data_IF_634340486387
#
_entry.id   IF_634340486387
#
_cell.length_a   1.000
_cell.length_b   1.000
_cell.length_c   1.000
_cell.angle_alpha   90.00
_cell.angle_beta   90.00
_cell.angle_gamma   90.00
#
_symmetry.space_group_name_H-M   'P 1'
#
loop_
_entity.id
_entity.type
_entity.pdbx_description
1 polymer ?
#
# COMPACT_ATOMS: atom_id res chain seq x y z
N UNK A 1 -7.53 10.16 -15.34
CA UNK A 1 -5.98 9.46 -15.67
C UNK A 1 -5.61 8.39 -16.58
N UNK A 2 -7.29 8.11 -17.07
CA UNK A 2 -7.19 6.99 -18.56
C UNK A 2 -6.76 5.67 -18.00
N UNK A 3 -6.89 5.32 -16.97
CA UNK A 3 -6.32 4.31 -16.68
C UNK A 3 -7.78 3.14 -15.87
N UNK A 4 -7.69 1.63 -16.61
CA UNK A 4 -8.99 1.36 -15.69
C UNK A 4 -8.70 0.80 -14.75
N UNK A 5 -9.45 1.28 -13.46
CA UNK A 5 -8.95 1.37 -11.80
C UNK A 5 -9.79 0.19 -11.40
N UNK A 6 -8.94 -0.62 -10.07
CA UNK A 6 -9.47 -1.43 -9.81
C UNK A 6 -8.69 -1.11 -8.13
N UNK A 7 -9.94 -1.64 -7.38
CA UNK A 7 -9.48 -1.89 -5.66
C UNK A 7 -9.85 -3.07 -5.02
N UNK A 8 -8.88 -3.47 -4.08
CA UNK A 8 -9.40 -3.99 -3.43
C UNK A 8 -9.17 -3.81 -2.43
N UNK A 9 -10.10 -4.39 -0.92
CA UNK A 9 -10.14 -3.94 0.49
C UNK A 9 -10.46 -5.17 1.47
N UNK A 10 -10.93 -5.32 2.56
CA UNK A 10 -11.01 -5.86 3.53
C UNK A 10 -13.08 -6.34 3.46
N UNK A 11 -13.22 -4.90 3.37
CA UNK A 11 -14.73 -4.53 2.87
C UNK A 11 -15.18 -4.37 1.71
N UNK A 12 -16.56 -4.67 0.82
CA UNK A 12 -16.36 -3.82 -0.47
C UNK A 12 -16.72 -2.41 -0.51
N UNK A 13 -16.08 -1.36 -1.31
CA UNK A 13 -16.17 0.04 -1.14
C UNK A 13 -17.17 0.08 -2.85
N UNK A 14 -17.46 1.44 -2.68
CA UNK A 14 -18.47 1.53 -3.89
C UNK A 14 -18.06 2.99 -4.23
N UNK A 15 -16.90 3.13 -5.33
CA UNK A 15 -16.62 4.62 -6.44
C UNK A 15 -16.42 4.50 -7.77
N UNK A 16 -17.37 5.70 -8.24
CA UNK A 16 -17.59 5.72 -9.15
C UNK A 16 -16.64 5.34 -10.41
N UNK A 17 -16.65 4.61 -11.46
CA UNK A 17 -15.65 4.28 -12.26
C UNK A 17 -14.27 3.01 -11.73
N UNK A 18 -14.73 2.72 -10.52
CA UNK A 18 -13.92 1.39 -9.77
C UNK A 18 -14.26 0.15 -9.76
N UNK A 19 -13.87 -0.47 -10.40
CA UNK A 19 -14.54 -1.81 -10.07
C UNK A 19 -13.51 -2.47 -8.69
N UNK A 20 -14.29 -2.39 -7.59
CA UNK A 20 -14.07 -2.95 -6.58
C UNK A 20 -14.26 -4.84 -5.99
N UNK A 21 -12.77 -5.34 -5.34
CA UNK A 21 -12.79 -6.64 -4.94
C UNK A 21 -12.76 -5.93 -3.19
N UNK A 22 -13.39 -7.32 -3.01
CA UNK A 22 -13.04 -7.21 -1.14
C UNK A 22 -13.20 -8.82 -0.84
N UNK A 23 -12.41 -8.93 0.27
CA UNK A 23 -12.03 -10.37 0.71
C UNK A 23 -10.97 -11.04 0.05
N UNK A 24 -10.81 -12.55 0.56
CA UNK A 24 -9.58 -12.86 0.25
C UNK A 24 -10.21 -14.00 -0.71
N UNK A 25 -11.50 -14.13 -1.25
CA UNK A 25 -11.98 -14.93 -1.95
C UNK A 25 -11.80 -14.30 -3.46
N UNK A 26 -11.76 -13.11 -3.57
CA UNK A 26 -11.97 -11.92 -4.73
C UNK A 26 -10.39 -11.22 -4.66
N UNK A 27 -9.53 -11.59 -4.04
CA UNK A 27 -8.55 -11.23 -4.42
C UNK A 27 -7.91 -11.79 -5.42
N UNK A 28 -7.70 -13.33 -5.73
CA UNK A 28 -7.02 -13.83 -7.01
C UNK A 28 -7.53 -13.08 -8.12
N UNK A 29 -8.86 -12.83 -8.37
CA UNK A 29 -9.41 -12.26 -9.58
C UNK A 29 -9.13 -10.65 -9.46
N UNK A 30 -8.66 -9.81 -8.09
CA UNK A 30 -8.09 -8.40 -8.28
C UNK A 30 -6.81 -8.61 -8.79
N UNK A 31 -5.79 -9.60 -8.66
CA UNK A 31 -4.19 -9.54 -9.22
C UNK A 31 -4.04 -10.40 -9.78
N UNK A 32 -4.62 -11.22 -10.56
CA UNK A 32 -5.13 -11.80 -12.15
C UNK A 32 -5.20 -10.43 -13.25
N UNK A 33 -5.82 -9.24 -12.56
CA UNK A 33 -6.09 -8.38 -13.86
C UNK A 33 -5.48 -6.96 -13.59
N UNK A 34 -4.13 -6.84 -12.45
CA UNK A 34 -3.55 -5.71 -12.22
C UNK A 34 -1.87 -6.03 -12.78
N UNK A 35 -2.38 -5.24 -13.03
CA UNK A 35 -0.61 -4.67 -13.45
C UNK A 35 0.09 -3.97 -12.86
N UNK A 36 -0.68 -2.82 -12.10
CA UNK A 36 0.04 -2.06 -11.49
C UNK A 36 -0.28 -2.15 -10.05
N UNK A 37 0.58 -2.81 -9.04
CA UNK A 37 -0.33 -2.82 -8.21
C UNK A 37 0.24 -1.63 -7.35
N UNK A 38 -0.72 -0.92 -6.10
CA UNK A 38 -0.36 -0.06 -5.43
C UNK A 38 -0.69 -0.31 -3.93
N UNK A 39 -0.15 -0.48 -3.38
CA UNK A 39 0.12 -0.69 -1.76
C UNK A 39 -0.53 0.78 -1.32
N UNK A 40 -1.65 1.11 -0.15
CA UNK A 40 -2.07 1.78 0.63
C UNK A 40 -2.80 0.80 1.84
N UNK A 41 -2.78 -0.26 2.31
CA UNK A 41 -3.05 -0.86 3.22
C UNK A 41 -2.51 -0.24 4.49
N UNK A 42 -3.32 -0.49 5.88
CA UNK A 42 -3.08 -0.16 6.92
C UNK A 42 -2.15 -1.00 7.73
N UNK A 43 -1.17 -0.51 8.22
CA UNK A 43 -0.41 -1.51 9.16
C UNK A 43 -1.05 -2.12 10.16
N UNK A 44 -1.34 -3.70 10.02
CA UNK A 44 -1.90 -4.56 10.72
C UNK A 44 -1.62 -5.96 10.88
N UNK A 45 -1.84 -6.84 11.72
CA UNK A 45 -1.19 -8.19 11.82
C UNK A 45 -1.31 -8.62 10.20
N UNK A 46 -2.62 -8.33 10.10
CA UNK A 46 -2.88 -9.24 8.72
C UNK A 46 -2.45 -8.88 7.36
N UNK A 47 -2.16 -7.41 7.41
CA UNK A 47 -0.96 -7.04 6.42
C UNK A 47 0.64 -7.14 6.52
N UNK A 48 0.94 -7.68 7.39
CA UNK A 48 2.40 -7.63 7.32
C UNK A 48 2.47 -8.92 6.77
N UNK A 49 3.90 -8.32 5.72
CA UNK A 49 4.27 -9.99 4.96
C UNK A 49 2.98 -9.93 3.58
N UNK A 50 2.12 -9.20 3.35
CA UNK A 50 1.16 -9.44 2.41
C UNK A 50 1.18 -10.01 0.90
N UNK A 51 2.49 -8.91 0.76
CA UNK A 51 2.69 -8.64 -0.14
C UNK A 51 4.28 -9.62 -0.23
N UNK A 52 4.40 -10.83 -0.08
CA UNK A 52 5.11 -12.10 -0.42
C UNK A 52 4.93 -12.66 -1.91
N UNK A 53 5.55 -13.63 -2.16
CA UNK A 53 5.49 -14.91 -3.23
C UNK A 53 4.53 -15.12 -3.76
N UNK A 54 3.80 -15.80 -2.96
CA UNK A 54 2.66 -16.04 -3.56
C UNK A 54 1.79 -15.00 -4.06
N UNK A 55 1.56 -13.70 -3.39
CA UNK A 55 0.94 -12.95 -4.04
C UNK A 55 1.29 -12.10 -5.41
N UNK A 56 2.89 -12.26 -5.25
CA UNK A 56 3.37 -11.74 -6.83
C UNK A 56 3.33 -12.59 -7.86
N UNK A 57 3.23 -14.03 -7.39
CA UNK A 57 3.19 -14.53 -8.93
C UNK A 57 1.68 -14.69 -9.45
N UNK A 58 0.65 -14.37 -8.64
CA UNK A 58 -0.78 -14.33 -8.98
C UNK A 58 -1.11 -12.69 -9.74
N UNK A 59 0.02 -12.00 -9.73
CA UNK A 59 -0.10 -10.94 -11.12
C UNK A 59 0.23 -11.01 -12.52
N UNK A 60 -0.06 -10.54 -13.45
CA UNK A 60 0.11 -10.88 -14.60
C UNK A 60 1.96 -10.47 -14.90
N UNK A 61 2.25 -11.09 -15.95
CA UNK A 61 3.80 -10.91 -16.18
C UNK A 61 4.54 -9.71 -16.45
N UNK A 62 5.21 -9.50 -16.25
CA UNK A 62 5.42 -7.50 -16.59
C UNK A 62 5.09 -6.68 -15.73
N UNK A 63 4.44 -6.97 -14.65
CA UNK A 63 3.50 -6.13 -13.63
C UNK A 63 4.63 -4.99 -12.72
N UNK A 64 3.83 -3.92 -12.06
CA UNK A 64 4.44 -3.50 -11.40
C UNK A 64 4.25 -3.22 -10.05
N UNK A 65 5.29 -3.05 -9.37
CA UNK A 65 4.46 -2.47 -7.67
C UNK A 65 4.88 -1.55 -7.32
N UNK A 66 4.33 -0.91 -6.76
CA UNK A 66 4.56 0.20 -5.74
C UNK A 66 4.12 0.47 -4.16
N UNK A 67 4.92 0.56 -3.34
CA UNK A 67 4.79 0.39 -1.49
C UNK A 67 4.70 1.45 -1.54
N UNK A 68 3.39 2.48 -1.43
CA UNK A 68 3.68 3.95 -1.01
C UNK A 68 3.03 3.39 0.62
N UNK A 69 3.25 2.63 1.32
CA UNK A 69 1.84 2.62 3.03
C UNK A 69 3.40 1.86 3.63
N UNK A 70 3.43 0.86 3.83
CA UNK A 70 4.52 0.54 5.23
C UNK A 70 5.83 -0.59 4.64
N UNK A 71 7.06 -0.40 4.96
CA UNK A 71 8.09 -1.54 4.54
C UNK A 71 7.61 -3.20 4.52
N UNK A 72 6.89 -3.09 6.01
CA UNK A 72 6.49 -4.15 6.60
C UNK A 72 5.79 -5.31 5.82
N UNK A 73 4.82 -4.40 4.98
CA UNK A 73 3.95 -5.34 3.97
C UNK A 73 4.51 -5.82 2.96
N UNK A 74 5.88 -5.70 2.81
CA UNK A 74 6.77 -6.16 1.33
C UNK A 74 7.79 -7.38 2.11
N UNK A 75 7.47 -8.73 1.63
CA UNK A 75 8.92 -9.66 1.69
C UNK A 75 9.92 -9.25 0.65
N UNK A 76 10.80 -8.43 0.77
CA UNK A 76 11.71 -8.10 0.21
C UNK A 76 12.82 -8.84 -0.72
N UNK A 77 12.63 -10.17 0.11
CA UNK A 77 13.42 -11.21 -0.94
C UNK A 77 12.92 -11.93 -1.73
N UNK A 78 11.27 -11.51 -1.59
CA UNK A 78 10.29 -12.20 -2.71
C UNK A 78 10.22 -11.53 -3.62
N UNK A 79 9.96 -9.98 -3.02
CA UNK A 79 9.93 -8.91 -4.39
C UNK A 79 11.29 -8.93 -5.19
N UNK A 80 12.46 -9.15 -4.71
CA UNK A 80 14.26 -9.03 -5.39
C UNK A 80 13.58 -10.28 -6.21
N UNK A 81 13.27 -11.29 -5.83
CA UNK A 81 13.47 -12.69 -6.51
C UNK A 81 11.78 -12.71 -7.73
N UNK A 82 11.51 -11.60 -7.58
CA UNK A 82 9.95 -11.41 -8.81
C UNK A 82 10.73 -10.57 -9.41
N UNK A 83 11.46 -9.47 -8.76
CA UNK A 83 12.46 -8.55 -10.59
C UNK A 83 13.46 -9.67 -10.78
N UNK A 84 14.28 -10.14 -10.48
CA UNK A 84 15.33 -10.84 -10.75
C UNK A 84 14.59 -12.15 -11.94
N UNK A 85 13.80 -13.32 -11.55
CA UNK A 85 13.22 -13.33 -12.36
C UNK A 85 12.42 -12.69 -13.85
N UNK A 86 12.20 -11.31 -13.81
CA UNK A 86 11.34 -10.94 -14.79
C UNK A 86 10.04 -11.11 -14.70
N UNK A 87 8.91 -11.73 -13.55
CA UNK A 87 8.03 -11.52 -13.17
C UNK A 87 7.71 -10.19 -13.08
N UNK A 88 8.47 -8.74 -12.17
CA UNK A 88 7.99 -7.87 -12.28
C UNK A 88 9.25 -7.29 -13.04
N UNK A 89 8.13 -6.45 -14.27
CA UNK A 89 9.60 -5.15 -14.61
C UNK A 89 9.61 -3.96 -13.18
N UNK A 90 9.69 -3.64 -12.75
CA UNK A 90 9.65 -3.06 -11.75
C UNK A 90 8.89 -2.62 -10.57
N UNK A 91 9.67 -2.02 -9.42
CA UNK A 91 9.04 -1.74 -8.00
C UNK A 91 9.19 -0.31 -8.09
N UNK A 92 8.50 0.49 -7.24
CA UNK A 92 8.54 1.60 -6.76
C UNK A 92 8.54 2.12 -5.03
N UNK A 93 9.13 1.99 -4.53
CA UNK A 93 9.61 2.05 -2.95
C UNK A 93 9.53 2.98 -2.19
N UNK A 94 8.71 3.64 -1.27
CA UNK A 94 8.66 5.14 -0.64
C UNK A 94 9.01 4.74 0.57
N UNK A 95 8.74 2.91 1.36
CA UNK A 95 8.75 2.76 2.41
C UNK A 95 9.56 1.04 2.95
N UNK A 96 10.40 1.08 3.68
CA UNK A 96 11.05 0.35 4.16
C UNK A 96 10.58 -0.85 5.13
N UNK A 97 10.98 -2.01 5.17
CA UNK A 97 11.40 -3.20 6.47
C UNK A 97 12.30 -2.57 7.57
N UNK A 98 13.03 -1.79 7.03
CA UNK A 98 14.18 -1.33 8.17
C UNK A 98 14.16 0.17 7.62
N UNK A 99 13.84 0.85 8.01
CA UNK A 99 14.25 2.95 8.23
C UNK A 99 15.64 3.20 9.11
N UNK A 100 16.47 4.13 8.82
CA UNK A 100 16.56 4.09 7.25
C UNK A 100 17.03 3.18 6.77
N UNK A 101 17.31 2.79 5.36
CA UNK A 101 17.35 1.52 4.45
C UNK A 101 19.10 1.25 4.87
N UNK A 102 19.03 0.03 4.98
CA UNK A 102 20.90 -0.40 5.46
C UNK A 102 21.69 0.14 4.14
N UNK A 103 22.81 0.52 4.29
CA UNK A 103 24.18 0.86 3.29
C UNK A 103 24.05 -0.82 2.21
N UNK A 104 24.12 -1.79 2.67
CA UNK A 104 24.17 -2.87 2.28
C UNK A 104 23.05 -3.63 1.58
N UNK A 105 22.04 -2.98 1.40
CA UNK A 105 20.36 -3.47 0.90
C UNK A 105 20.80 -3.33 -0.20
N UNK A 106 20.70 -5.16 -1.03
CA UNK A 106 20.65 -5.23 -2.53
C UNK A 106 19.27 -4.27 -3.59
N UNK A 107 18.44 -3.73 -2.61
CA UNK A 107 17.48 -2.73 -3.26
C UNK A 107 18.42 -1.52 -3.73
N UNK A 108 19.10 -1.12 -3.55
CA UNK A 108 20.34 0.00 -3.79
C UNK A 108 20.60 -0.17 -4.96
N UNK A 109 21.18 -0.99 -5.29
CA UNK A 109 21.84 -0.88 -7.06
C UNK A 109 20.82 -2.20 -7.67
N UNK A 110 19.73 -2.38 -7.27
CA UNK A 110 18.96 -2.89 -8.59
C UNK A 110 18.25 -2.34 -9.73
N UNK A 111 18.43 -2.43 -10.57
CA UNK A 111 18.06 -1.48 -11.76
C UNK A 111 16.75 -1.09 -11.79
N UNK A 112 15.76 -2.19 -11.42
CA UNK A 112 14.53 -2.01 -11.52
C UNK A 112 13.53 -1.57 -10.12
N UNK A 113 14.45 -0.78 -9.39
CA UNK A 113 13.89 -0.37 -8.33
C UNK A 113 13.99 0.79 -8.24
N UNK A 114 13.01 1.82 -8.15
CA UNK A 114 12.87 3.26 -7.98
C UNK A 114 12.46 3.16 -6.37
N UNK A 115 13.34 4.10 -5.69
CA UNK A 115 13.06 5.05 -4.24
C UNK A 115 13.19 6.29 -3.79
N UNK A 116 11.94 6.19 -2.75
CA UNK A 116 11.99 7.51 -2.66
C UNK A 116 12.05 7.61 -0.70
N UNK A 117 12.69 8.59 -0.06
CA UNK A 117 12.86 8.53 1.17
C UNK A 117 11.59 9.01 2.32
N UNK A 118 10.32 7.85 1.82
CA UNK A 118 9.52 7.97 3.35
C UNK A 118 8.91 9.29 2.90
N UNK A 119 8.04 9.76 1.53
CA UNK A 119 7.56 11.23 1.28
C UNK A 119 6.74 11.24 0.18
N UNK A 120 6.05 9.83 0.01
CA UNK A 120 4.95 9.63 -0.79
C UNK A 120 3.60 10.65 -0.36
N UNK A 121 3.83 11.09 1.03
CA UNK A 121 2.47 11.42 1.84
C UNK A 121 3.14 12.87 2.83
N UNK A 122 3.30 13.75 2.46
CA UNK A 122 3.94 14.69 3.68
C UNK A 122 2.73 15.32 4.09
N UNK A 123 2.26 15.77 4.89
CA UNK A 123 1.74 16.15 5.98
C UNK A 123 1.70 17.59 5.54
N UNK A 124 0.57 18.17 5.44
CA UNK A 124 0.81 19.66 5.78
C UNK A 124 0.40 20.28 6.75
N UNK A 125 1.37 21.24 7.44
CA UNK A 125 0.86 21.15 8.89
C UNK A 125 -0.39 21.94 8.85
N UNK A 126 -0.31 23.28 8.15
CA UNK A 126 -1.31 23.98 8.52
C UNK A 126 -3.05 23.26 8.01
N UNK A 127 -2.95 22.54 7.32
CA UNK A 127 -4.50 21.56 7.01
C UNK A 127 -4.42 20.99 8.49
N UNK A 128 -3.07 20.15 8.34
CA UNK A 128 -3.39 19.13 9.68
C UNK A 128 -4.15 19.54 11.34
N UNK A 129 -3.24 20.80 11.42
CA UNK A 129 -3.98 21.98 12.81
C UNK A 129 -4.91 21.96 12.93
N UNK A 130 -5.61 22.77 11.67
CA UNK A 130 -7.01 22.95 11.31
C UNK A 130 -7.94 21.72 10.89
N UNK A 131 -7.64 20.27 10.83
CA UNK A 131 -8.31 19.14 10.75
C UNK A 131 -8.17 18.60 11.98
N UNK A 132 -7.09 18.49 13.01
CA UNK A 132 -7.45 18.76 14.17
C UNK A 132 -8.17 19.36 15.27
N UNK A 133 -7.97 20.59 14.96
CA UNK A 133 -8.74 21.73 16.01
C UNK A 133 -10.30 21.63 15.86
N UNK A 134 -10.69 21.37 14.32
CA UNK A 134 -12.23 20.96 13.85
C UNK A 134 -12.90 19.38 14.79
N UNK A 135 -11.80 18.50 14.17
CA UNK A 135 -12.12 17.39 15.36
C UNK A 135 -12.30 17.74 16.83
N UNK A 136 -11.43 17.88 17.40
CA UNK A 136 -11.60 18.31 18.96
C UNK A 136 -12.90 19.23 19.40
N UNK A 137 -13.30 20.43 18.81
CA UNK A 137 -14.59 21.18 18.72
C UNK A 137 -15.55 20.00 18.48
N UNK A 138 -15.62 19.15 17.48
CA UNK A 138 -16.65 18.23 16.96
C UNK A 138 -17.01 17.00 18.32
N UNK A 139 -15.62 16.71 18.62
CA UNK A 139 -15.88 15.42 19.97
C UNK A 139 -16.33 16.03 21.27
N UNK A 140 -16.07 17.63 21.71
CA UNK A 140 -16.49 18.33 22.75
C UNK A 140 -18.12 18.17 22.39
N UNK A 141 -18.76 18.49 21.15
CA UNK A 141 -20.11 18.63 20.95
C UNK A 141 -20.70 17.43 20.91
N UNK A 142 -19.58 16.32 21.31
CA UNK A 142 -20.38 15.15 20.66
C UNK A 142 -20.76 14.38 19.92
N UNK A 143 -20.24 15.43 18.91
CA UNK A 143 -20.40 14.68 17.03
C UNK A 143 -19.92 13.20 16.50
N UNK A 144 -20.18 13.05 15.98
CA UNK A 144 -19.15 11.96 14.98
C UNK A 144 -18.25 12.54 14.10
N UNK A 145 -16.67 12.36 14.48
CA UNK A 145 -16.14 12.43 13.77
C UNK A 145 -15.73 11.46 13.01
N UNK A 146 -14.92 11.60 12.02
CA UNK A 146 -13.87 10.77 10.88
C UNK A 146 -12.86 10.17 11.16
N UNK A 147 -12.12 8.97 11.20
CA UNK A 147 -10.78 8.68 11.82
C UNK A 147 -11.12 8.05 12.80
N UNK A 148 -11.68 7.81 13.59
CA UNK A 148 -11.96 7.51 15.02
C UNK A 148 -11.36 5.73 14.81
N UNK A 149 -10.50 5.50 15.37
CA UNK A 149 -9.55 4.47 15.66
C UNK A 149 -10.16 3.16 16.43
N UNK A 150 -10.56 2.49 15.38
CA UNK A 150 -11.06 0.83 16.08
C UNK A 150 -9.93 0.38 17.11
N UNK A 151 -9.62 0.38 18.13
CA UNK A 151 -8.89 -0.86 18.77
C UNK A 151 -8.80 -1.72 18.86
N UNK A 152 -9.41 -2.47 18.53
CA UNK A 152 -9.69 -3.90 18.06
C UNK A 152 -9.44 -4.31 16.86
N UNK A 153 -9.63 -3.62 15.80
CA UNK A 153 -8.78 -3.73 14.66
C UNK A 153 -7.89 -2.48 13.95
N UNK A 154 -7.26 -1.88 15.02
CA UNK A 154 -6.14 -1.07 14.90
C UNK A 154 -5.72 -0.07 13.95
N UNK A 155 -7.03 -0.16 13.28
CA UNK A 155 -7.16 1.39 12.17
C UNK A 155 -8.76 2.06 12.58
#
# INVERSE_FOLDING_TARGET
>A
WGFPLRSWSRSRKSWPQVQSFAGQEELGEFLGATRVLINLLPNTAETVGIINQQLLAQLPDNSYVLNLARGVHVVEADLLAALNSGKLKGAMLDVFSREPLPEESPLWAHPRVAMTPHVAAVTRPLEAITYIASTIGRLERGEAVNGQVDRQRGY
#
